data_IF_369135900123
#
_entry.id   IF_369135900123
#
_cell.length_a   1.000
_cell.length_b   1.000
_cell.length_c   1.000
_cell.angle_alpha   90.00
_cell.angle_beta   90.00
_cell.angle_gamma   90.00
#
_symmetry.space_group_name_H-M   'P 1'
#
loop_
_entity.id
_entity.type
_entity.pdbx_description
1 polymer ?
#
# COMPACT_ATOMS: atom_id res chain seq x y z
N UNK A 1 2.13 28.70 -6.64
CA UNK A 1 2.80 28.68 -4.89
C UNK A 1 1.86 27.68 -4.68
N UNK A 2 1.72 26.75 -4.16
CA UNK A 2 0.93 25.43 -4.03
C UNK A 2 0.07 26.51 -2.55
N UNK A 3 -0.80 25.16 -2.53
CA UNK A 3 -1.94 25.91 -1.67
C UNK A 3 -1.61 24.40 -0.54
N UNK A 4 -1.78 24.74 0.68
CA UNK A 4 -1.69 23.38 1.68
C UNK A 4 -2.93 23.86 2.28
N UNK A 5 -3.64 22.73 2.65
CA UNK A 5 -5.32 22.15 3.60
C UNK A 5 -5.28 21.05 3.89
N UNK A 6 -5.82 20.71 4.55
CA UNK A 6 -6.52 19.42 5.26
C UNK A 6 -7.64 18.99 4.26
N UNK A 7 -7.51 17.57 4.63
CA UNK A 7 -8.17 16.58 4.10
C UNK A 7 -9.51 16.76 4.45
N UNK A 8 -10.92 16.49 3.78
CA UNK A 8 -12.32 16.73 3.77
C UNK A 8 -12.89 15.80 3.74
N UNK A 9 -12.88 15.24 3.09
CA UNK A 9 -14.19 14.31 2.74
C UNK A 9 -13.29 13.27 1.65
N UNK A 10 -14.70 12.06 1.06
CA UNK A 10 -14.17 11.11 -0.16
C UNK A 10 -13.97 12.11 -1.43
N UNK A 11 -14.21 13.14 -1.64
CA UNK A 11 -13.62 13.58 -3.18
C UNK A 11 -12.58 14.23 -2.87
N UNK A 12 -11.62 14.58 -1.74
CA UNK A 12 -10.15 14.49 -1.30
C UNK A 12 -9.61 13.06 -1.74
N UNK A 13 -10.44 11.93 -0.85
CA UNK A 13 -9.98 10.12 -1.60
C UNK A 13 -10.08 10.29 -2.77
N UNK A 14 -10.88 10.79 -3.75
CA UNK A 14 -11.00 10.10 -5.50
C UNK A 14 -9.93 11.22 -5.70
N UNK A 15 -9.54 12.44 -5.46
CA UNK A 15 -8.27 13.38 -5.94
C UNK A 15 -7.11 13.12 -5.61
N UNK A 16 -7.15 12.42 -4.13
CA UNK A 16 -5.16 11.83 -4.16
C UNK A 16 -5.32 10.42 -4.99
N UNK A 17 -6.30 9.46 -5.16
CA UNK A 17 -6.20 8.36 -6.69
C UNK A 17 -5.87 8.86 -7.67
N UNK A 18 -6.31 9.89 -8.33
CA UNK A 18 -6.50 10.56 -9.43
C UNK A 18 -4.77 10.92 -9.66
N UNK A 19 -4.45 11.79 -8.47
CA UNK A 19 -2.84 12.15 -8.38
C UNK A 19 -1.82 11.11 -8.58
N UNK A 20 -2.64 10.01 -8.00
CA UNK A 20 -1.45 8.37 -7.89
C UNK A 20 -1.73 7.82 -9.50
N UNK A 21 -2.95 7.86 -9.84
CA UNK A 21 -3.01 7.11 -11.57
C UNK A 21 -2.24 8.02 -12.45
N UNK A 22 -2.34 9.80 -12.18
CA UNK A 22 -1.25 10.10 -13.26
C UNK A 22 -0.14 10.29 -12.88
N UNK A 23 0.16 10.15 -11.62
CA UNK A 23 1.65 9.83 -11.74
C UNK A 23 2.15 9.01 -12.20
N UNK A 24 1.84 7.64 -11.69
CA UNK A 24 1.94 6.39 -12.78
C UNK A 24 2.06 5.78 -14.06
N UNK A 25 1.46 7.20 -14.62
CA UNK A 25 0.87 7.38 -16.09
C UNK A 25 2.68 7.92 -16.27
N UNK A 26 2.94 8.67 -15.84
CA UNK A 26 4.02 9.36 -15.98
C UNK A 26 5.44 8.62 -15.68
N UNK A 27 5.37 7.74 -14.89
CA UNK A 27 6.94 7.18 -13.47
C UNK A 27 6.49 5.69 -13.94
N UNK A 28 5.87 5.00 -13.78
CA UNK A 28 5.42 3.53 -13.95
C UNK A 28 5.79 3.21 -12.91
N UNK A 29 6.31 2.41 -12.14
CA UNK A 29 6.19 2.08 -10.63
C UNK A 29 7.20 2.54 -10.05
N UNK A 30 7.65 4.06 -10.42
CA UNK A 30 8.67 4.78 -9.43
C UNK A 30 7.75 5.89 -8.62
N UNK A 31 6.79 5.37 -8.11
CA UNK A 31 5.07 6.27 -7.81
C UNK A 31 5.20 5.51 -5.67
N UNK A 32 5.32 6.21 -5.17
CA UNK A 32 5.09 6.40 -3.99
C UNK A 32 4.50 5.28 -3.18
N UNK A 33 3.28 5.42 -4.01
CA UNK A 33 1.84 3.87 -3.41
C UNK A 33 1.01 4.29 -4.91
N UNK A 34 0.57 2.70 -4.43
CA UNK A 34 -0.56 2.85 -6.12
C UNK A 34 -2.45 2.85 -5.27
N UNK A 35 -3.17 3.04 -6.30
CA UNK A 35 -4.38 3.24 -5.81
C UNK A 35 -4.90 2.64 -4.67
N UNK A 36 -4.62 1.03 -4.79
CA UNK A 36 -5.47 -0.02 -3.80
C UNK A 36 -4.58 0.89 -1.96
N UNK A 37 -3.30 1.07 -1.81
CA UNK A 37 -2.61 1.52 -0.96
C UNK A 37 -3.97 2.71 -0.16
N UNK A 38 -4.29 3.63 -0.95
CA UNK A 38 -4.78 5.00 -0.62
C UNK A 38 -6.41 4.28 0.13
N UNK A 39 -7.13 3.54 -0.37
CA UNK A 39 -8.22 2.65 -0.22
C UNK A 39 -7.91 2.17 0.96
N UNK A 40 -7.20 1.32 1.05
CA UNK A 40 -6.60 -0.09 2.12
C UNK A 40 -6.25 0.78 3.47
N UNK A 41 -5.21 2.15 3.39
CA UNK A 41 -4.62 2.71 4.51
C UNK A 41 -5.96 3.59 5.18
N UNK A 42 -7.01 4.10 4.35
CA UNK A 42 -7.64 5.12 4.72
C UNK A 42 -9.13 3.96 5.74
N UNK A 43 -9.03 2.61 5.44
CA UNK A 43 -9.90 2.00 6.04
C UNK A 43 -9.91 0.73 7.17
N UNK A 44 -8.65 0.33 6.42
CA UNK A 44 -7.92 -0.66 7.62
C UNK A 44 -7.72 -0.40 9.11
N UNK A 45 -7.79 1.04 9.54
CA UNK A 45 -7.94 1.35 10.64
C UNK A 45 -8.79 2.18 10.83
N UNK A 46 -9.99 1.67 12.54
CA UNK A 46 -11.00 2.89 12.58
C UNK A 46 -10.09 4.37 13.50
N UNK A 47 -8.66 4.22 13.94
CA UNK A 47 -8.66 5.38 14.27
C UNK A 47 -7.74 6.17 13.59
N UNK A 48 -8.17 6.49 12.32
CA UNK A 48 -7.32 7.23 11.05
C UNK A 48 -8.65 8.40 11.36
N UNK A 49 -8.08 9.21 12.03
CA UNK A 49 -8.42 10.97 11.51
C UNK A 49 -7.72 11.50 10.36
N UNK A 50 -8.90 11.45 9.41
CA UNK A 50 -8.14 12.02 7.67
C UNK A 50 -7.98 13.13 7.63
N UNK A 51 -8.85 14.25 8.41
CA UNK A 51 -8.51 15.50 8.55
C UNK A 51 -7.73 16.10 9.02
N UNK A 52 -6.98 15.04 10.28
CA UNK A 52 -5.90 15.36 11.22
C UNK A 52 -4.86 15.44 10.65
N UNK A 53 -4.60 13.67 10.27
CA UNK A 53 -3.69 12.53 9.55
C UNK A 53 -3.28 13.11 7.96
N UNK A 54 -4.37 13.90 7.57
CA UNK A 54 -4.03 13.97 5.65
C UNK A 54 -3.58 15.40 5.63
N UNK A 55 -2.81 16.10 4.54
CA UNK A 55 -2.70 17.37 4.01
C UNK A 55 -2.79 16.86 2.48
N UNK A 56 -2.95 17.95 1.97
CA UNK A 56 -2.80 18.15 0.38
C UNK A 56 -3.09 19.30 0.21
N UNK A 57 -2.11 19.23 -1.22
CA UNK A 57 -1.33 20.42 -1.86
C UNK A 57 -1.52 20.86 -3.14
N UNK A 58 -2.63 21.89 -3.18
CA UNK A 58 -3.21 21.83 -4.57
C UNK A 58 -2.06 22.95 -5.58
N UNK A 59 -2.19 22.66 -6.65
CA UNK A 59 -1.71 24.09 -8.00
C UNK A 59 -3.20 24.97 -8.12
N UNK A 60 -3.97 25.01 -8.47
CA UNK A 60 -5.35 25.41 -8.23
C UNK A 60 -6.65 24.50 -7.28
N UNK A 61 -7.88 25.22 -6.99
CA UNK A 61 -8.97 24.53 -6.51
C UNK A 61 -9.19 23.51 -7.44
N UNK A 62 -9.11 22.13 -6.91
CA UNK A 62 -9.50 20.53 -7.40
C UNK A 62 -8.37 19.88 -7.62
N UNK A 63 -7.06 20.47 -8.36
CA UNK A 63 -5.92 20.38 -8.95
C UNK A 63 -4.54 19.71 -7.71
N UNK A 64 -4.65 18.65 -7.34
CA UNK A 64 -3.30 18.29 -6.10
C UNK A 64 -2.64 18.43 -6.76
N UNK A 65 -1.09 18.79 -6.28
CA UNK A 65 -0.09 18.72 -6.32
C UNK A 65 0.82 17.73 -5.62
N UNK A 66 0.37 17.31 -4.30
CA UNK A 66 0.72 15.98 -3.36
C UNK A 66 0.09 16.23 -2.41
N UNK A 67 0.22 15.11 -1.37
CA UNK A 67 -0.26 15.07 0.02
C UNK A 67 0.84 14.31 0.85
N UNK A 68 0.53 14.45 2.16
CA UNK A 68 1.61 13.65 3.06
C UNK A 68 0.30 13.20 4.22
N UNK A 69 0.52 12.11 4.68
CA UNK A 69 -0.23 11.42 5.11
C UNK A 69 0.68 10.61 5.92
N UNK A 70 0.50 11.10 7.90
CA UNK A 70 0.96 11.24 8.73
C UNK A 70 0.32 9.69 9.62
N UNK A 71 1.25 8.83 10.46
CA UNK A 71 0.34 7.95 11.02
C UNK A 71 0.78 7.50 12.61
N UNK A 72 0.00 7.07 13.59
CA UNK A 72 0.64 7.41 14.80
C UNK A 72 1.72 6.97 15.41
N UNK A 73 2.51 6.09 14.44
CA UNK A 73 3.58 5.52 14.93
C UNK A 73 4.81 6.35 14.34
N UNK A 74 4.62 7.77 13.69
CA UNK A 74 5.75 8.23 13.09
C UNK A 74 5.94 8.33 12.11
N UNK A 75 4.93 7.35 11.12
CA UNK A 75 5.60 7.68 9.19
C UNK A 75 4.85 8.69 9.13
N UNK A 76 5.65 9.13 7.84
CA UNK A 76 5.32 10.20 6.83
C UNK A 76 5.35 9.46 5.33
N UNK A 77 4.09 9.08 5.19
CA UNK A 77 3.80 8.91 3.28
C UNK A 77 3.93 10.24 2.74
N UNK A 78 4.81 10.59 2.02
CA UNK A 78 4.81 11.71 1.02
C UNK A 78 4.31 11.04 -0.12
N UNK A 79 3.72 11.84 -1.37
CA UNK A 79 3.38 12.07 -2.91
C UNK A 79 3.54 13.10 -3.54
N UNK A 80 4.38 13.53 -3.67
CA UNK A 80 4.49 15.13 -4.68
C UNK A 80 4.41 14.64 -6.54
N UNK A 81 3.39 15.21 -7.40
CA UNK A 81 3.60 15.47 -8.69
C UNK A 81 2.50 16.43 -9.49
N UNK A 82 3.17 16.84 -10.20
CA UNK A 82 4.44 16.46 -11.15
C UNK A 82 5.88 16.98 -9.80
N UNK A 83 6.95 16.22 -10.05
CA UNK A 83 8.27 16.58 -9.18
C UNK A 83 8.35 18.01 -9.36
N UNK A 84 8.51 18.65 -10.25
CA UNK A 84 9.28 20.11 -10.09
C UNK A 84 8.72 20.91 -9.13
N UNK A 85 7.33 20.73 -8.33
CA UNK A 85 7.08 20.87 -6.52
C UNK A 85 7.65 20.69 -5.90
N UNK A 86 8.35 19.47 -6.18
CA UNK A 86 9.39 18.76 -4.68
C UNK A 86 9.93 20.08 -4.08
N UNK A 87 10.38 20.98 -4.33
CA UNK A 87 11.28 22.01 -3.53
C UNK A 87 9.95 22.72 -2.58
N UNK A 88 8.80 23.30 -3.44
CA UNK A 88 8.06 24.08 -2.31
C UNK A 88 6.90 22.80 -1.29
N UNK A 89 6.75 21.91 -2.10
CA UNK A 89 5.94 20.81 -1.01
C UNK A 89 6.71 20.50 0.06
N UNK A 90 8.53 20.00 -0.01
CA UNK A 90 9.25 19.84 1.06
C UNK A 90 9.28 21.11 2.27
N UNK A 91 9.15 22.23 2.11
CA UNK A 91 9.01 23.45 2.78
C UNK A 91 7.85 23.47 3.97
N UNK A 92 6.77 23.15 3.04
CA UNK A 92 5.90 23.26 3.12
C UNK A 92 5.18 21.90 4.51
N UNK A 93 6.36 20.86 3.87
CA UNK A 93 5.43 19.53 4.66
C UNK A 93 6.21 19.30 6.17
N UNK A 94 7.00 20.27 6.32
CA UNK A 94 8.25 19.94 7.37
C UNK A 94 7.54 20.43 8.82
N UNK A 95 7.65 21.50 8.37
CA UNK A 95 6.37 22.27 9.37
C UNK A 95 4.72 21.56 9.74
N UNK A 96 4.26 21.49 9.11
CA UNK A 96 3.09 20.49 8.96
C UNK A 96 3.28 19.14 9.98
N UNK A 97 4.25 18.42 9.59
CA UNK A 97 4.92 17.01 10.39
C UNK A 97 5.39 17.68 11.53
N UNK A 98 6.30 18.82 11.87
CA UNK A 98 6.44 18.92 13.37
C UNK A 98 5.17 19.49 14.46
N UNK A 99 4.10 19.81 13.55
CA UNK A 99 3.13 20.36 14.19
C UNK A 99 2.25 18.93 14.80
N UNK A 100 2.20 18.01 13.79
CA UNK A 100 1.62 16.89 13.79
C UNK A 100 2.01 15.85 14.78
N UNK A 101 3.55 16.31 14.71
CA UNK A 101 4.52 15.10 15.62
C UNK A 101 4.63 15.63 16.41
N UNK A 102 5.31 16.84 17.20
CA UNK A 102 4.57 17.19 18.51
C UNK A 102 4.17 16.89 19.73
N UNK A 103 3.49 15.79 18.88
CA UNK A 103 2.50 15.19 20.03
C UNK A 103 2.96 13.62 20.85
N UNK A 104 3.66 13.29 19.58
CA UNK A 104 3.97 11.50 19.61
C UNK A 104 5.86 11.96 20.36
N UNK A 105 5.98 10.59 21.04
CA UNK A 105 7.31 10.63 21.47
C UNK A 105 8.48 10.29 20.73
N UNK A 106 7.45 10.05 19.30
CA UNK A 106 8.83 9.21 18.59
C UNK A 106 9.53 10.21 17.06
N UNK A 107 10.51 10.70 16.44
CA UNK A 107 11.20 11.18 15.78
C UNK A 107 9.96 10.49 14.16
N UNK A 108 9.74 11.64 13.81
CA UNK A 108 8.59 11.44 12.43
C UNK A 108 9.69 10.45 11.57
N UNK A 109 9.02 9.96 10.68
CA UNK A 109 9.94 9.24 9.39
C UNK A 109 9.21 9.70 8.40
N UNK A 110 9.61 10.50 7.51
CA UNK A 110 9.53 10.87 6.16
C UNK A 110 9.96 9.70 5.03
N UNK A 111 8.92 9.26 4.38
CA UNK A 111 9.50 8.28 3.27
C UNK A 111 9.49 8.72 1.72
N UNK A 112 10.33 8.26 1.18
CA UNK A 112 10.62 8.76 -0.36
C UNK A 112 11.20 7.60 -0.97
N UNK A 113 11.28 7.96 -2.15
CA UNK A 113 11.66 6.97 -3.69
C UNK A 113 13.23 7.34 -3.77
N UNK A 114 14.19 6.62 -4.06
CA UNK A 114 15.11 6.87 -4.15
C UNK A 114 15.34 7.00 -5.73
N UNK A 115 14.04 6.91 -6.63
CA UNK A 115 14.13 7.43 -7.84
C UNK A 115 13.94 8.97 -7.90
N UNK A 116 13.20 8.87 -6.73
CA UNK A 116 12.60 10.72 -6.88
C UNK A 116 13.71 11.62 -6.00
N UNK A 117 14.64 11.49 -7.24
CA UNK A 117 15.88 12.96 -6.63
C UNK A 117 15.48 13.96 -6.35
N UNK A 118 14.24 14.88 -6.82
CA UNK A 118 13.95 16.16 -6.66
C UNK A 118 13.64 16.46 -5.15
N UNK A 119 12.63 15.71 -4.78
CA UNK A 119 12.32 15.28 -3.61
C UNK A 119 13.40 15.03 -2.15
N UNK A 120 14.19 14.06 -2.65
CA UNK A 120 15.42 13.97 -2.05
C UNK A 120 16.48 14.74 -1.89
N UNK A 121 16.52 15.48 -3.04
CA UNK A 121 17.17 16.49 -2.63
C UNK A 121 16.70 17.97 -1.85
N UNK A 122 15.36 18.08 -2.05
CA UNK A 122 14.58 18.90 -1.24
C UNK A 122 14.49 18.78 0.45
N UNK A 123 14.65 17.17 0.90
CA UNK A 123 14.62 17.17 2.38
C UNK A 123 16.11 16.85 2.78
N UNK A 124 17.26 16.73 2.25
CA UNK A 124 18.42 16.81 1.91
C UNK A 124 19.00 18.22 2.81
N UNK A 125 18.52 18.93 2.11
CA UNK A 125 18.79 20.64 1.97
C UNK A 125 17.99 21.21 3.44
N UNK A 126 16.79 20.49 3.90
CA UNK A 126 15.94 20.60 5.52
C UNK A 126 16.19 20.19 5.96
N UNK A 127 17.70 19.06 6.06
CA UNK A 127 18.40 18.37 7.42
C UNK A 127 18.16 17.15 7.33
N UNK A 128 17.20 16.75 6.26
CA UNK A 128 16.71 15.48 7.04
C UNK A 128 17.87 14.50 6.49
N UNK A 129 18.28 13.05 7.32
CA UNK A 129 18.96 12.20 6.68
C UNK A 129 18.26 10.57 6.71
N UNK A 130 18.82 9.71 5.86
CA UNK A 130 18.10 8.10 6.27
C UNK A 130 18.21 7.86 7.42
N UNK A 131 17.20 7.06 7.32
CA UNK A 131 17.29 6.52 8.63
C UNK A 131 18.05 4.85 8.76
N UNK A 132 18.34 4.52 7.65
CA UNK A 132 18.55 3.01 7.01
C UNK A 132 17.33 2.41 7.03
N UNK A 133 15.83 2.64 7.14
CA UNK A 133 14.65 1.81 7.19
C UNK A 133 14.36 1.94 5.38
N UNK A 134 13.83 1.20 5.05
CA UNK A 134 13.92 0.96 3.35
C UNK A 134 12.45 -0.14 2.95
N UNK A 135 11.28 0.31 2.09
CA UNK A 135 10.17 -0.22 1.73
C UNK A 135 11.17 -0.71 0.33
N UNK A 136 10.92 -2.07 -0.11
CA UNK A 136 11.14 -2.49 -1.80
C UNK A 136 9.64 -2.42 -2.01
N UNK A 137 9.92 -1.33 -2.80
CA UNK A 137 9.09 -1.39 -4.32
C UNK A 137 9.54 -2.96 -5.20
N UNK A 138 8.21 -3.80 -5.54
CA UNK A 138 8.78 -4.83 -6.50
C UNK A 138 7.63 -4.72 -7.55
N UNK A 139 7.88 -5.38 -8.58
CA UNK A 139 6.81 -5.67 -9.68
C UNK A 139 7.41 -6.63 -10.73
N UNK A 140 6.14 -7.24 -11.34
CA UNK A 140 5.89 -8.81 -12.17
C UNK A 140 5.09 -8.33 -13.23
N UNK A 141 5.79 -8.33 -14.73
CA UNK A 141 5.02 -8.13 -15.54
C UNK A 141 4.30 -9.56 -16.14
N UNK A 142 3.38 -9.18 -16.36
CA UNK A 142 2.10 -10.58 -16.23
C UNK A 142 2.06 -11.57 -17.00
N UNK A 143 2.51 -10.56 -18.17
CA UNK A 143 3.08 -11.80 -19.41
C UNK A 143 4.28 -13.21 -19.45
N UNK A 144 5.35 -12.69 -18.11
CA UNK A 144 5.99 -13.19 -17.05
C UNK A 144 5.72 -14.15 -16.28
N UNK A 145 4.29 -14.57 -16.22
CA UNK A 145 3.27 -15.14 -14.88
C UNK A 145 3.91 -16.34 -15.32
N UNK A 146 4.17 -17.44 -14.51
CA UNK A 146 4.32 -18.98 -15.25
C UNK A 146 3.09 -19.81 -15.24
N UNK A 147 2.96 -20.49 -16.66
CA UNK A 147 1.65 -21.03 -16.69
C UNK A 147 1.09 -22.22 -15.75
N UNK A 148 1.83 -22.42 -14.52
CA UNK A 148 0.88 -23.14 -13.72
C UNK A 148 1.35 -23.05 -12.33
N UNK A 149 0.24 -22.89 -11.39
CA UNK A 149 0.15 -22.46 -10.51
C UNK A 149 0.73 -23.42 -9.17
N UNK A 150 1.77 -22.98 -8.63
CA UNK A 150 2.40 -23.99 -7.36
C UNK A 150 1.52 -24.68 -6.96
N UNK A 151 1.86 -26.27 -6.73
CA UNK A 151 1.12 -27.33 -6.06
C UNK A 151 0.70 -26.89 -4.53
N UNK A 152 -0.62 -26.96 -4.08
CA UNK A 152 -1.16 -27.10 -2.81
C UNK A 152 -0.96 -28.22 -2.06
N UNK A 153 -0.97 -28.12 -0.62
CA UNK A 153 -0.93 -29.48 0.14
C UNK A 153 -2.69 -30.16 -0.29
N UNK A 154 -2.94 -31.40 0.21
CA UNK A 154 -3.99 -31.73 0.10
C UNK A 154 -5.22 -31.20 1.03
N UNK A 155 -6.27 -31.34 0.68
CA UNK A 155 -7.57 -30.39 1.55
C UNK A 155 -7.49 -28.60 1.26
N UNK A 156 -6.58 -28.04 0.62
CA UNK A 156 -6.30 -26.59 0.66
C UNK A 156 -6.57 -26.15 -0.71
N UNK A 157 -7.66 -25.27 -0.57
CA UNK A 157 -8.29 -24.54 -1.56
C UNK A 157 -7.99 -22.85 -1.73
N UNK A 158 -7.53 -22.29 -3.03
CA UNK A 158 -7.62 -21.27 -3.35
C UNK A 158 -9.09 -21.29 -4.25
N UNK A 159 -9.80 -19.79 -3.69
CA UNK A 159 -10.97 -19.38 -4.34
C UNK A 159 -11.22 -17.66 -4.01
N UNK A 160 -11.75 -16.98 -4.38
CA UNK A 160 -12.38 -15.69 -3.87
C UNK A 160 -13.52 -16.07 -2.78
N UNK A 161 -13.49 -14.61 -1.93
CA UNK A 161 -14.71 -14.48 -0.70
C UNK A 161 -15.65 -14.88 -1.25
N UNK A 162 -16.31 -15.63 -0.34
CA UNK A 162 -18.00 -16.02 -0.65
C UNK A 162 -19.03 -14.66 -1.23
N UNK A 163 -18.71 -13.76 0.02
CA UNK A 163 -19.46 -12.58 0.17
C UNK A 163 -19.48 -12.01 2.15
N UNK A 164 -20.77 -11.65 2.05
CA UNK A 164 -20.35 -10.42 3.19
C UNK A 164 -20.31 -11.88 4.70
N UNK A 165 -21.41 -13.00 4.20
CA UNK A 165 -21.21 -14.18 5.43
C UNK A 165 -19.83 -14.14 5.89
N UNK A 166 -18.69 -14.36 5.47
CA UNK A 166 -17.65 -14.97 5.40
C UNK A 166 -16.63 -13.40 6.24
N UNK A 167 -17.59 -12.10 6.26
CA UNK A 167 -16.12 -10.91 6.69
C UNK A 167 -15.08 -11.38 7.93
N UNK A 168 -16.54 -12.33 9.16
CA UNK A 168 -15.89 -12.54 10.10
C UNK A 168 -14.64 -13.21 10.11
N UNK A 169 -14.75 -14.48 9.39
CA UNK A 169 -13.52 -15.44 8.88
C UNK A 169 -12.62 -14.61 8.47
N UNK A 170 -12.76 -13.87 7.52
CA UNK A 170 -11.81 -12.67 6.62
C UNK A 170 -10.81 -11.90 7.18
N UNK A 171 -11.61 -11.46 8.37
CA UNK A 171 -10.87 -10.48 9.32
C UNK A 171 -10.06 -11.63 10.23
N UNK A 172 -10.66 -12.00 10.98
CA UNK A 172 -9.74 -12.88 11.44
C UNK A 172 -8.42 -13.68 10.65
N UNK A 173 -8.46 -14.28 10.09
CA UNK A 173 -7.24 -14.51 8.97
C UNK A 173 -6.30 -13.42 9.00
N UNK A 174 -6.44 -12.14 8.76
CA UNK A 174 -5.82 -11.31 8.77
C UNK A 174 -4.88 -11.20 10.10
N UNK A 175 -5.84 -10.65 10.75
CA UNK A 175 -5.43 -10.23 11.82
C UNK A 175 -4.66 -11.55 12.42
N UNK A 176 -4.62 -12.72 12.12
CA UNK A 176 -4.12 -14.07 12.84
C UNK A 176 -2.20 -13.43 12.19
N UNK A 177 -2.54 -13.37 10.43
CA UNK A 177 -1.37 -13.52 10.34
C UNK A 177 -0.98 -11.81 9.97
N UNK A 178 -1.29 -11.30 10.85
CA UNK A 178 -0.23 -10.03 11.01
C UNK A 178 -0.24 -9.74 12.31
N UNK A 179 -0.70 -10.71 12.98
CA UNK A 179 -0.46 -10.52 14.90
C UNK A 179 -1.16 -8.76 15.31
N UNK A 180 -2.58 -8.97 14.73
CA UNK A 180 -3.07 -7.29 15.12
C UNK A 180 -4.29 -7.37 15.02
N UNK A 181 -4.98 -5.95 15.87
CA UNK A 181 -6.88 -6.19 15.71
C UNK A 181 -7.27 -5.51 15.28
N UNK A 182 -6.63 -4.63 14.57
CA UNK A 182 -6.95 -3.50 13.66
C UNK A 182 -8.06 -3.29 13.02
N UNK A 183 -7.96 -5.06 12.14
CA UNK A 183 -9.07 -5.00 11.25
C UNK A 183 -10.14 -6.08 12.00
N UNK A 184 -11.07 -4.97 12.19
CA UNK A 184 -12.27 -5.61 12.73
C UNK A 184 -13.55 -5.87 11.44
N UNK A 185 -14.66 -6.80 12.09
CA UNK A 185 -15.54 -7.67 11.08
C UNK A 185 -15.82 -6.32 10.78
N UNK A 186 -16.31 -4.70 11.09
CA UNK A 186 -16.85 -3.68 10.71
C UNK A 186 -15.85 -3.11 9.88
N UNK A 187 -14.24 -3.15 10.28
CA UNK A 187 -14.06 -2.06 9.33
C UNK A 187 -13.84 -3.15 7.96
N UNK A 188 -13.79 -4.50 7.38
CA UNK A 188 -13.94 -5.21 6.82
C UNK A 188 -14.75 -5.20 5.85
N UNK A 189 -15.97 -5.28 6.43
CA UNK A 189 -17.37 -5.31 6.14
C UNK A 189 -17.24 -3.27 5.15
N UNK A 190 -16.83 -2.42 5.75
CA UNK A 190 -17.06 -1.08 5.22
C UNK A 190 -15.72 -1.28 3.74
N UNK A 191 -14.68 -1.96 4.27
CA UNK A 191 -13.99 -1.69 3.03
C UNK A 191 -14.99 -2.71 1.56
N UNK A 192 -15.39 -3.69 2.02
CA UNK A 192 -16.02 -4.15 1.11
C UNK A 192 -17.44 -3.15 0.03
N UNK A 193 -17.51 -2.32 0.55
CA UNK A 193 -18.51 -0.98 -0.32
C UNK A 193 -17.57 -0.23 -0.85
N UNK A 194 -16.26 -0.17 -0.42
CA UNK A 194 -15.33 0.44 -1.28
C UNK A 194 -15.18 0.80 -2.79
N UNK A 195 -15.28 1.99 -3.58
CA UNK A 195 -15.72 2.06 -4.91
C UNK A 195 -14.91 1.00 -5.81
N UNK A 196 -13.22 0.91 -5.26
CA UNK A 196 -12.30 -0.08 -6.18
C UNK A 196 -12.38 -1.58 -5.55
N UNK A 197 -12.93 -1.28 -4.57
CA UNK A 197 -13.39 -2.93 -4.17
C UNK A 197 -13.66 -4.12 -5.07
N UNK A 198 -12.81 -5.14 -5.35
CA UNK A 198 -13.29 -5.74 -6.10
C UNK A 198 -13.57 -7.94 -5.95
N UNK A 199 -14.52 -8.38 -5.82
CA UNK A 199 -15.03 -9.50 -4.67
C UNK A 199 -13.93 -10.51 -5.65
N UNK A 200 -13.67 -10.37 -6.72
CA UNK A 200 -13.06 -11.48 -8.03
C UNK A 200 -11.62 -11.35 -7.58
N UNK A 201 -10.68 -10.21 -6.54
CA UNK A 201 -9.80 -10.01 -6.30
C UNK A 201 -9.66 -10.20 -4.42
N UNK A 202 -10.58 -10.07 -3.98
CA UNK A 202 -10.23 -10.49 -2.43
C UNK A 202 -10.24 -12.36 -2.19
N UNK A 203 -9.17 -12.72 -2.26
CA UNK A 203 -8.83 -14.06 -2.45
C UNK A 203 -8.30 -14.58 -0.60
N UNK A 204 -8.72 -15.79 -0.42
CA UNK A 204 -8.52 -16.94 0.48
C UNK A 204 -7.85 -18.57 0.44
N UNK A 205 -7.59 -18.35 1.25
CA UNK A 205 -7.21 -20.15 1.06
C UNK A 205 -8.10 -20.87 2.18
N UNK A 206 -8.67 -21.51 1.82
CA UNK A 206 -9.27 -22.53 2.25
C UNK A 206 -8.88 -24.06 3.04
N UNK A 207 -9.07 -23.96 4.43
CA UNK A 207 -7.89 -25.18 4.71
C UNK A 207 -8.96 -26.13 5.15
N UNK A 208 -8.13 -27.80 5.14
CA UNK A 208 -9.06 -28.99 5.11
C UNK A 208 -10.17 -28.93 6.39
N UNK A 209 -10.22 -27.85 7.42
CA UNK A 209 -10.98 -28.23 8.10
C UNK A 209 -12.41 -26.78 8.01
N UNK A 210 -12.39 -26.28 6.84
CA UNK A 210 -12.59 -25.10 6.17
C UNK A 210 -12.57 -23.96 6.85
N UNK A 211 -11.58 -23.96 8.06
CA UNK A 211 -10.86 -22.41 8.30
C UNK A 211 -10.42 -21.70 6.79
N UNK A 212 -10.09 -20.45 7.21
CA UNK A 212 -9.20 -19.76 6.35
C UNK A 212 -7.93 -19.52 6.78
N UNK A 213 -7.04 -20.04 5.67
CA UNK A 213 -5.61 -20.51 6.23
C UNK A 213 -4.64 -19.02 5.40
N UNK A 214 -5.12 -18.45 4.84
CA UNK A 214 -4.36 -17.58 4.24
C UNK A 214 -5.33 -16.44 3.56
N UNK A 215 -4.53 -15.41 2.95
CA UNK A 215 -5.83 -14.21 2.26
C UNK A 215 -4.92 -13.30 1.55
N UNK A 216 -4.99 -12.25 0.64
CA UNK A 216 -4.71 -11.16 -0.03
C UNK A 216 -5.72 -11.20 -1.05
N UNK A 217 -5.95 -9.66 -0.56
CA UNK A 217 -6.80 -8.58 -1.21
C UNK A 217 -5.99 -7.99 -2.42
N UNK A 218 -6.17 -8.28 -3.93
CA UNK A 218 -6.14 -7.30 -4.97
C UNK A 218 -6.60 -6.17 -5.51
N UNK A 219 -6.01 -5.17 -5.74
CA UNK A 219 -6.44 -3.61 -6.23
C UNK A 219 -6.39 -3.36 -8.20
N UNK A 220 -6.90 -2.90 -8.68
CA UNK A 220 -6.86 -2.76 -9.80
C UNK A 220 -6.68 -1.45 -10.13
N UNK A 221 -5.54 -0.72 -10.81
CA UNK A 221 -5.67 0.41 -11.60
C UNK A 221 -6.03 0.29 -12.67
N UNK A 222 -7.08 0.65 -13.44
CA UNK A 222 -7.78 -0.03 -14.70
C UNK A 222 -6.76 0.99 -15.97
N UNK A 223 -6.57 2.38 -15.56
CA UNK A 223 -6.03 3.25 -17.18
C UNK A 223 -4.27 3.02 -16.83
N UNK A 224 -3.84 2.89 -15.96
CA UNK A 224 -2.48 2.31 -16.10
C UNK A 224 -2.38 0.70 -16.43
N UNK A 225 -2.98 0.23 -16.23
CA UNK A 225 -3.38 -1.54 -16.31
C UNK A 225 -2.46 -2.48 -14.87
N UNK A 226 -2.40 -1.54 -13.90
CA UNK A 226 -1.93 -1.91 -12.76
C UNK A 226 -2.31 -2.91 -11.58
N UNK A 227 -1.82 -4.30 -11.42
CA UNK A 227 -2.58 -4.96 -10.12
C UNK A 227 -1.26 -4.67 -8.81
N UNK A 228 -2.52 -4.36 -7.79
CA UNK A 228 -1.75 -4.63 -6.58
C UNK A 228 -2.20 -5.56 -5.41
N UNK A 229 -0.94 -5.95 -5.03
CA UNK A 229 -1.50 -6.69 -3.09
C UNK A 229 -1.06 -6.19 -2.21
N UNK A 230 -2.75 -5.71 -1.41
CA UNK A 230 -2.85 -4.68 -0.35
C UNK A 230 -3.47 -5.31 0.61
N UNK A 231 -4.08 -6.22 1.48
CA UNK A 231 -2.58 -6.92 2.32
C UNK A 231 -2.71 -8.32 1.64
N UNK A 232 -1.47 -9.57 1.70
CA UNK A 232 -1.10 -10.42 1.54
C UNK A 232 -1.05 -11.12 3.16
N UNK A 233 -1.49 -11.85 3.75
CA UNK A 233 -1.44 -12.91 5.22
C UNK A 233 -1.66 -14.16 4.98
N UNK A 234 -0.74 -14.72 6.01
CA UNK A 234 -1.06 -16.42 5.99
C UNK A 234 -1.23 -16.75 7.59
N UNK A 235 -2.29 -16.90 8.24
CA UNK A 235 -2.05 -17.55 9.87
C UNK A 235 -1.06 -17.85 10.36
N UNK A 236 -0.09 -18.32 11.62
CA UNK A 236 0.96 -18.56 11.69
C UNK A 236 1.07 -20.46 12.04
N UNK A 237 -0.33 -21.27 11.79
CA UNK A 237 -0.22 -22.47 11.84
C UNK A 237 0.31 -22.68 10.65
N UNK A 238 -0.32 -22.14 9.57
CA UNK A 238 -0.44 -22.24 8.55
C UNK A 238 0.98 -22.59 7.44
N UNK A 239 1.71 -21.07 7.94
CA UNK A 239 3.18 -20.91 7.33
C UNK A 239 3.73 -22.32 6.83
N UNK A 240 4.71 -21.93 5.96
CA UNK A 240 5.72 -22.78 5.42
C UNK A 240 5.39 -24.18 4.68
N UNK A 241 3.67 -23.81 3.93
CA UNK A 241 3.40 -24.74 3.34
C UNK A 241 2.79 -24.65 1.76
N UNK A 242 3.72 -23.33 1.06
CA UNK A 242 3.31 -22.79 0.13
C UNK A 242 2.14 -21.90 -0.57
N UNK A 243 1.40 -21.56 0.64
CA UNK A 243 -0.05 -21.02 0.64
C UNK A 243 0.02 -19.69 -0.23
N UNK A 244 1.13 -19.19 0.76
CA UNK A 244 1.35 -17.73 -0.19
C UNK A 244 1.27 -17.50 -1.88
N UNK A 245 2.49 -18.20 -1.86
CA UNK A 245 2.78 -18.37 -3.53
C UNK A 245 1.82 -18.90 -4.47
N UNK A 246 1.12 -19.90 -3.88
CA UNK A 246 -0.38 -20.32 -4.85
C UNK A 246 -1.24 -19.01 -4.64
N UNK A 247 -1.73 -18.29 -3.84
CA UNK A 247 -2.65 -17.50 -3.72
C UNK A 247 -2.11 -16.06 -4.34
N UNK A 248 -0.84 -15.93 -4.19
CA UNK A 248 -0.47 -14.89 -5.36
C UNK A 248 -0.40 -15.07 -6.63
N UNK A 249 -0.07 -16.23 -7.13
CA UNK A 249 -0.30 -16.69 -8.31
C UNK A 249 -1.68 -16.67 -9.19
N UNK A 250 -2.44 -17.20 -8.31
CA UNK A 250 -4.24 -17.22 -8.63
C UNK A 250 -4.57 -15.57 -8.67
N UNK A 251 -4.02 -14.40 -7.86
CA UNK A 251 -4.81 -13.69 -8.45
C UNK A 251 -3.99 -12.61 -8.99
N UNK A 252 -2.89 -12.96 -10.02
CA UNK A 252 -1.85 -12.45 -10.69
C UNK A 252 -2.61 -12.67 -11.92
N UNK A 253 -3.22 -14.38 -12.03
CA UNK A 253 -3.70 -14.95 -12.98
C UNK A 253 -5.09 -13.80 -13.32
N UNK A 254 -5.68 -13.45 -12.42
CA UNK A 254 -6.87 -12.90 -12.46
C UNK A 254 -7.10 -11.54 -12.44
N UNK A 255 -5.90 -10.81 -12.55
CA UNK A 255 -5.46 -9.56 -12.75
C UNK A 255 -5.14 -9.59 -13.74
N UNK A 256 -4.32 -10.30 -14.36
CA UNK A 256 -3.87 -9.74 -15.78
C UNK A 256 -5.43 -10.57 -16.30
N UNK A 257 -6.30 -11.67 -16.04
CA UNK A 257 -7.78 -11.80 -16.78
C UNK A 257 -8.28 -10.38 -16.87
N UNK A 258 -8.63 -9.54 -15.65
CA UNK A 258 -9.06 -8.06 -15.88
C UNK A 258 -8.13 -7.10 -17.03
N UNK A 259 -7.13 -7.31 -17.22
CA UNK A 259 -6.34 -6.52 -18.16
C UNK A 259 -5.39 -6.02 -17.78
N UNK A 260 -4.90 -6.17 -16.15
CA UNK A 260 -3.58 -5.76 -15.66
C UNK A 260 -2.50 -6.60 -16.99
N UNK A 261 -1.63 -5.47 -17.00
CA UNK A 261 -0.54 -5.61 -17.37
C UNK A 261 0.89 -6.22 -16.69
N UNK A 262 1.18 -5.38 -15.42
CA UNK A 262 1.66 -5.68 -14.39
C UNK A 262 1.13 -5.51 -13.31
N UNK A 263 1.88 -6.04 -11.83
CA UNK A 263 1.56 -6.04 -10.82
C UNK A 263 2.85 -5.24 -9.86
N UNK A 264 2.23 -4.80 -8.92
CA UNK A 264 3.12 -4.71 -7.82
C UNK A 264 2.95 -5.16 -6.36
N UNK A 265 3.67 -4.92 -5.47
CA UNK A 265 4.29 -5.41 -3.76
C UNK A 265 5.07 -4.45 -3.33
N UNK A 266 4.40 -4.09 -2.24
CA UNK A 266 5.44 -3.25 -1.28
C UNK A 266 6.23 -3.98 -0.03
N UNK A 267 7.20 -3.86 -0.21
CA UNK A 267 7.53 -5.10 1.44
C UNK A 267 8.68 -4.32 2.01
N UNK A 268 8.69 -4.26 3.70
CA UNK A 268 9.68 -3.45 4.57
C UNK A 268 11.12 -4.63 4.22
N UNK A 269 11.91 -4.30 3.91
CA UNK A 269 13.08 -5.11 3.86
C UNK A 269 13.64 -5.68 5.22
N UNK A 270 12.97 -5.54 6.53
CA UNK A 270 13.70 -5.78 7.63
C UNK A 270 12.25 -7.18 7.61
N UNK A 271 11.54 -7.32 6.54
CA UNK A 271 10.83 -8.86 6.54
C UNK A 271 11.32 -9.48 5.81
N UNK A 272 12.33 -10.78 5.70
CA UNK A 272 12.84 -11.51 4.94
C UNK A 272 11.97 -12.18 4.30
N UNK A 273 10.68 -12.72 4.97
CA UNK A 273 9.69 -13.96 5.35
C UNK A 273 8.91 -13.29 3.58
N UNK A 274 8.65 -11.76 3.65
CA UNK A 274 7.72 -10.99 2.96
C UNK A 274 8.71 -11.05 1.75
N UNK A 275 9.98 -10.90 1.78
CA UNK A 275 10.86 -10.17 0.39
C UNK A 275 10.76 -11.82 -0.22
N UNK A 276 11.23 -12.62 0.30
CA UNK A 276 11.53 -13.92 -0.22
C UNK A 276 9.91 -14.89 -1.20
N UNK A 277 9.36 -14.49 -0.45
CA UNK A 277 7.66 -15.15 0.20
C UNK A 277 7.26 -14.08 -2.17
N UNK A 278 7.42 -12.69 -2.14
CA UNK A 278 7.18 -12.23 -3.38
C UNK A 278 8.65 -12.10 -4.67
N UNK A 279 9.60 -12.38 -4.58
CA UNK A 279 10.80 -12.79 -5.14
C UNK A 279 10.84 -14.20 -5.73
N UNK A 280 9.92 -14.99 -4.79
CA UNK A 280 10.15 -16.39 -5.23
C UNK A 280 8.73 -16.82 -6.55
N UNK A 281 7.83 -15.41 -5.95
CA UNK A 281 6.96 -15.52 -6.75
C UNK A 281 6.91 -14.46 -8.35
N UNK A 282 8.36 -14.26 -8.41
CA UNK A 282 8.82 -13.55 -9.79
C UNK A 282 8.39 -12.17 -10.18
N UNK A 283 8.74 -11.64 -8.70
CA UNK A 283 8.56 -10.15 -8.58
C UNK A 283 10.17 -9.75 -8.22
N UNK A 284 10.50 -8.57 -8.85
CA UNK A 284 11.98 -7.83 -8.78
C UNK A 284 12.21 -6.59 -8.15
N UNK A 285 12.53 -6.06 -7.71
CA UNK A 285 13.16 -4.80 -6.94
C UNK A 285 12.78 -4.22 -8.25
N UNK A 286 12.23 -2.78 -8.43
CA UNK A 286 12.02 -1.92 -9.11
C UNK A 286 12.47 -0.08 -8.54
N UNK A 287 12.48 -0.54 -7.39
CA UNK A 287 12.80 0.77 -6.32
C UNK A 287 12.30 0.72 -4.53
N UNK A 288 13.04 2.00 -4.35
CA UNK A 288 13.61 1.32 -2.92
C UNK A 288 12.81 2.72 -1.91
N UNK A 289 11.44 2.58 -1.32
CA UNK A 289 11.62 3.59 -0.49
C UNK A 289 12.01 3.95 0.94
N UNK A 290 13.08 5.10 0.76
CA UNK A 290 13.84 5.39 2.08
C UNK A 290 13.15 6.03 2.90
N UNK A 291 13.16 5.53 4.77
CA UNK A 291 12.86 6.56 5.79
C UNK A 291 13.64 7.53 5.76
N UNK A 292 13.46 8.89 6.06
CA UNK A 292 14.38 10.07 6.36
C UNK A 292 14.06 10.96 7.40
N UNK A 293 14.61 11.20 8.76
CA UNK A 293 14.04 11.92 9.86
C UNK A 293 15.20 12.98 10.27
N UNK A 294 14.43 14.01 10.64
CA UNK A 294 15.32 15.19 11.34
C UNK A 294 16.65 14.61 12.35
N UNK A 295 17.76 14.74 12.57
CA UNK A 295 18.29 14.60 13.49
C UNK A 295 17.84 15.36 14.57
N UNK A 296 18.04 14.44 15.83
CA UNK A 296 17.92 15.39 16.69
C UNK A 296 18.87 15.97 16.98
N UNK A 297 18.95 17.28 17.44
CA UNK A 297 20.05 18.54 17.70
C UNK A 297 20.76 18.20 19.18
#
# INVERSE_FOLDING_TARGET
>A
VLRLRPYRDVADHEAMARLVVQAWAERGPHVECAVGDLTWRLLRNAQVLPREDISLWERAPGQLAGFAWAYGNGDVDLLVHPLEHADAFAVDVLPWVRARHGRTPQPATLWALESNGPLLAALRRLGLRTTGGCYLHLALPLHALPPSPPPLPEGYRVRAMRGPEEVAARALVHRRGFGTERVTTEVYARLMEAPRYQPALDLVIEAPDGSLAACALGWLDEANAVGEFEPVACAPEHRRRGLGRALLHEGLGRMRGLGARQAVVYAFEGNPVSVALYQSSGFTVVDRNLGHTLESP
#
